data_IF_839970722766
#
_entry.id   IF_839970722766
#
_cell.length_a   1.000
_cell.length_b   1.000
_cell.length_c   1.000
_cell.angle_alpha   90.00
_cell.angle_beta   90.00
_cell.angle_gamma   90.00
#
_symmetry.space_group_name_H-M   'P 1'
#
loop_
_entity.id
_entity.type
_entity.pdbx_description
1 polymer ?
#
# COMPACT_ATOMS: atom_id res chain seq x y z
N UNK A 1 -7.56 -9.26 6.42
CA UNK A 1 -6.77 -7.58 6.63
C UNK A 1 -6.07 -8.12 5.78
N UNK A 2 -5.88 -6.64 5.16
CA UNK A 2 -4.06 -6.79 4.47
C UNK A 2 -3.69 -4.95 4.93
N UNK A 3 -2.46 -5.67 5.33
CA UNK A 3 -1.55 -4.63 5.48
C UNK A 3 -0.76 -3.96 4.70
N UNK A 4 -0.61 -2.50 4.19
CA UNK A 4 0.24 -2.16 3.26
C UNK A 4 1.14 -1.00 3.78
N UNK A 5 2.23 -0.24 3.32
CA UNK A 5 2.37 0.39 3.77
C UNK A 5 2.18 2.08 2.53
N UNK A 6 1.57 3.18 3.19
CA UNK A 6 0.92 4.65 2.55
C UNK A 6 2.03 5.46 2.94
N UNK A 7 1.94 6.54 1.94
CA UNK A 7 2.44 7.82 2.23
C UNK A 7 1.89 8.26 3.06
N UNK A 8 2.68 9.07 4.32
CA UNK A 8 2.45 9.81 5.77
C UNK A 8 0.96 11.02 5.08
N UNK A 9 0.90 11.23 4.35
CA UNK A 9 -0.42 12.68 3.75
C UNK A 9 -1.49 11.59 2.95
N UNK A 10 -0.94 10.42 2.68
CA UNK A 10 -2.15 9.39 2.00
C UNK A 10 -2.94 8.85 3.02
N UNK A 11 -1.88 8.31 4.25
CA UNK A 11 -2.63 7.24 4.95
C UNK A 11 -3.49 7.90 6.41
N UNK A 12 -4.78 7.87 6.04
CA UNK A 12 -6.03 7.99 6.17
C UNK A 12 -6.96 7.28 6.27
N UNK A 13 -7.83 7.44 7.46
CA UNK A 13 -8.95 6.17 7.03
C UNK A 13 -9.80 6.85 5.93
N UNK A 14 -10.66 6.20 5.37
CA UNK A 14 -11.75 6.42 3.97
C UNK A 14 -10.60 6.89 3.12
N UNK A 15 -9.94 6.72 2.71
CA UNK A 15 -8.71 7.29 1.47
C UNK A 15 -8.90 5.84 0.63
N UNK A 16 -9.27 6.02 -0.68
CA UNK A 16 -9.58 5.04 -1.73
C UNK A 16 -8.04 4.85 -2.44
N UNK A 17 -7.54 4.35 -3.09
CA UNK A 17 -6.49 4.40 -3.98
C UNK A 17 -6.49 2.39 -5.43
N UNK A 18 -5.96 2.67 -5.97
CA UNK A 18 -5.77 1.68 -6.98
C UNK A 18 -4.56 0.92 -7.11
N UNK A 19 -4.93 -0.16 -6.37
CA UNK A 19 -3.15 -0.68 -6.51
C UNK A 19 -2.88 -0.94 -7.59
N UNK A 20 -1.45 -0.38 -8.02
CA UNK A 20 -0.28 -0.71 -9.06
C UNK A 20 0.01 -2.24 -8.75
N UNK A 21 1.28 -1.52 -9.71
CA UNK A 21 2.10 -3.14 -9.83
C UNK A 21 3.30 -2.88 -9.51
N UNK A 22 3.66 -1.26 -8.95
CA UNK A 22 4.97 -1.09 -8.79
C UNK A 22 5.82 -0.73 -9.84
N UNK A 23 7.01 0.37 -9.21
CA UNK A 23 7.53 0.54 -10.29
C UNK A 23 8.85 -0.33 -10.64
N UNK A 24 9.68 -0.55 -11.43
CA UNK A 24 11.06 -0.95 -11.33
C UNK A 24 12.08 -1.27 -10.20
N UNK A 25 12.11 0.14 -9.66
CA UNK A 25 12.67 0.76 -7.97
C UNK A 25 11.91 -0.14 -7.10
N UNK A 26 10.89 -0.97 -7.33
CA UNK A 26 9.78 -1.75 -6.32
C UNK A 26 10.74 -3.68 -6.59
N UNK A 27 11.39 -3.84 -7.11
CA UNK A 27 11.57 -5.03 -7.68
C UNK A 27 12.65 -5.80 -6.93
N UNK A 28 13.50 -4.49 -6.04
CA UNK A 28 14.95 -4.67 -4.97
C UNK A 28 14.24 -4.39 -3.73
N UNK A 29 13.36 -3.43 -3.50
CA UNK A 29 12.62 -2.54 -2.45
C UNK A 29 12.55 -4.11 -1.28
N UNK A 30 12.83 -4.07 -0.26
CA UNK A 30 12.91 -5.18 0.94
C UNK A 30 11.38 -5.01 1.19
N UNK A 31 10.51 -3.78 0.89
CA UNK A 31 9.14 -3.84 1.53
C UNK A 31 7.96 -4.13 0.56
N UNK A 32 8.27 -4.45 -0.93
CA UNK A 32 7.68 -5.14 -2.28
C UNK A 32 6.68 -6.14 -1.69
N UNK A 33 7.26 -6.60 -0.78
CA UNK A 33 5.87 -7.99 -0.19
C UNK A 33 5.09 -7.28 0.17
N UNK A 34 4.78 -6.37 1.36
CA UNK A 34 3.90 -5.60 2.06
C UNK A 34 3.49 -4.33 1.34
N UNK A 35 3.88 -3.41 0.21
CA UNK A 35 3.71 -2.27 0.01
C UNK A 35 2.50 -2.78 -1.51
N UNK A 36 3.67 -3.94 -2.47
CA UNK A 36 2.70 -4.28 -3.95
C UNK A 36 2.47 -5.96 -4.08
N UNK A 37 3.31 -7.23 -3.12
CA UNK A 37 2.61 -8.11 -3.43
C UNK A 37 1.36 -8.16 -3.19
N UNK A 38 1.15 -7.96 -1.76
CA UNK A 38 -0.45 -7.95 -1.06
C UNK A 38 -0.90 -7.47 -1.66
N UNK A 39 -1.01 -6.54 -2.49
CA UNK A 39 -2.31 -5.86 -3.14
C UNK A 39 -2.24 -6.27 -4.69
N UNK A 40 -3.72 -6.40 -5.29
CA UNK A 40 -4.18 -7.34 -6.56
C UNK A 40 -4.37 -6.28 -7.22
N UNK A 41 -3.34 -5.83 -8.32
CA UNK A 41 -3.09 -4.39 -9.67
C UNK A 41 -4.77 -4.74 -10.16
N UNK A 42 -5.21 -3.39 -10.05
CA UNK A 42 -5.91 -2.75 -10.63
C UNK A 42 -7.46 -2.85 -9.81
N UNK A 43 -7.35 -3.09 -8.24
CA UNK A 43 -7.91 -3.33 -7.52
C UNK A 43 -8.64 -2.19 -6.52
N UNK A 44 -9.18 -1.35 -5.84
CA UNK A 44 -9.48 -0.51 -5.26
C UNK A 44 -9.80 -0.74 -3.68
N UNK A 45 -8.44 -0.46 -2.96
CA UNK A 45 -8.56 -0.87 -1.80
C UNK A 45 -9.09 0.69 -1.04
N UNK A 46 -9.88 0.54 -0.06
CA UNK A 46 -10.05 1.96 1.26
C UNK A 46 -9.25 1.67 2.32
N UNK A 47 -8.25 2.58 2.92
CA UNK A 47 -8.16 2.48 4.19
C UNK A 47 -8.95 2.68 5.43
N UNK A 48 -8.83 1.47 6.44
CA UNK A 48 -10.03 1.21 7.48
C UNK A 48 -9.60 1.76 8.42
N UNK A 49 -7.89 2.01 8.50
CA UNK A 49 -7.36 2.15 9.84
C UNK A 49 -5.63 2.39 9.83
N UNK A 50 -5.53 3.43 10.41
CA UNK A 50 -3.56 3.48 10.14
C UNK A 50 -2.80 3.25 11.44
N UNK A 51 -2.03 2.36 11.05
CA UNK A 51 -0.85 2.49 12.19
C UNK A 51 0.57 2.82 11.31
N UNK A 52 1.01 3.74 12.58
CA UNK A 52 2.11 4.72 12.75
C UNK A 52 3.18 3.03 12.71
N UNK A 53 4.29 3.25 12.27
CA UNK A 53 5.81 2.13 12.37
C UNK A 53 6.68 3.48 12.66
N UNK A 54 7.17 3.20 14.13
CA UNK A 54 8.16 4.03 14.49
C UNK A 54 9.53 3.35 14.49
#
# INVERSE_FOLDING_TARGET
MILTLLPKNLAKPGFSFVAGKGGDECKECRFFKTCVENLKPGRIYTVFSVRNIE
#
